data_IF_489743801854
#
_entry.id   IF_489743801854
#
_cell.length_a   1.000
_cell.length_b   1.000
_cell.length_c   1.000
_cell.angle_alpha   90.00
_cell.angle_beta   90.00
_cell.angle_gamma   90.00
#
_symmetry.space_group_name_H-M   'P 1'
#
loop_
_entity.id
_entity.type
_entity.pdbx_description
1 polymer ?
#
# COMPACT_ATOMS: atom_id res chain seq x y z
N UNK A 1 -23.99 -10.09 -26.84
CA UNK A 1 -23.30 -9.00 -27.55
C UNK A 1 -22.25 -8.79 -27.11
N UNK A 2 -20.88 -9.59 -27.78
CA UNK A 2 -19.39 -9.42 -27.57
C UNK A 2 -19.05 -7.98 -27.09
N UNK A 3 -18.59 -7.34 -26.55
CA UNK A 3 -17.95 -6.37 -26.01
C UNK A 3 -17.09 -6.16 -27.01
N UNK A 4 -17.35 -5.23 -28.39
CA UNK A 4 -16.00 -4.72 -29.14
C UNK A 4 -15.50 -4.14 -28.24
N UNK A 5 -13.73 -4.48 -27.83
CA UNK A 5 -12.70 -3.90 -27.28
C UNK A 5 -11.43 -2.83 -28.30
N UNK A 6 -11.79 -1.99 -28.41
CA UNK A 6 -11.26 -1.20 -29.00
C UNK A 6 -9.50 -1.69 -28.71
N UNK A 7 -8.92 -1.29 -29.82
CA UNK A 7 -7.89 -1.60 -30.77
C UNK A 7 -6.77 -0.71 -29.66
N UNK A 8 -6.71 -0.05 -29.11
CA UNK A 8 -6.28 0.63 -28.20
C UNK A 8 -6.62 -0.08 -26.90
N UNK A 9 -7.58 -0.45 -26.27
CA UNK A 9 -7.00 -1.64 -25.62
C UNK A 9 -6.62 -3.01 -25.07
N UNK A 10 -7.15 -3.38 -26.52
CA UNK A 10 -5.98 -4.60 -27.30
C UNK A 10 -4.49 -4.55 -27.02
N UNK A 11 -4.11 -2.69 -27.32
CA UNK A 11 -2.21 -2.49 -27.54
C UNK A 11 -2.00 -2.64 -26.10
N UNK A 12 -2.97 -2.35 -25.26
CA UNK A 12 -3.01 -1.73 -23.53
C UNK A 12 -2.51 -3.52 -23.08
N UNK A 13 -3.32 -4.21 -23.81
CA UNK A 13 -3.04 -5.57 -23.07
C UNK A 13 -1.55 -6.30 -23.24
N UNK A 14 -1.29 -6.48 -25.04
CA UNK A 14 0.48 -7.01 -24.55
C UNK A 14 1.66 -5.52 -24.62
N UNK A 15 1.18 -4.46 -23.62
CA UNK A 15 2.68 -4.05 -23.61
C UNK A 15 2.86 -4.63 -22.01
N UNK A 16 4.37 -5.01 -22.46
CA UNK A 16 5.12 -5.73 -21.18
C UNK A 16 4.69 -5.25 -19.48
N UNK A 17 3.90 -6.43 -18.67
CA UNK A 17 3.38 -6.54 -17.92
C UNK A 17 4.84 -6.07 -17.08
N UNK A 18 4.65 -5.10 -16.26
CA UNK A 18 6.10 -4.36 -15.42
C UNK A 18 6.47 -5.85 -14.57
N UNK A 19 6.99 -6.48 -14.68
CA UNK A 19 7.22 -7.57 -13.52
C UNK A 19 7.85 -7.37 -11.94
N UNK A 20 8.11 -8.15 -11.50
CA UNK A 20 9.05 -7.57 -10.08
C UNK A 20 10.36 -6.83 -10.20
N UNK A 21 10.33 -7.42 -11.21
CA UNK A 21 12.30 -7.22 -11.36
C UNK A 21 12.55 -5.21 -11.46
N UNK A 22 11.05 -5.16 -12.49
CA UNK A 22 10.67 -3.45 -12.47
C UNK A 22 10.01 -2.28 -11.60
N UNK A 23 10.14 -3.02 -10.08
CA UNK A 23 9.93 -2.51 -9.18
C UNK A 23 10.75 -0.85 -8.38
N UNK A 24 10.40 -0.05 -8.86
CA UNK A 24 10.77 1.17 -8.19
C UNK A 24 10.36 1.46 -6.61
N UNK A 25 11.71 1.55 -6.16
CA UNK A 25 11.11 1.75 -4.86
C UNK A 25 10.76 3.18 -4.34
N UNK A 26 9.50 3.49 -4.15
CA UNK A 26 9.17 4.78 -3.47
C UNK A 26 10.48 5.79 -2.83
N UNK A 27 10.61 7.36 -3.04
CA UNK A 27 12.21 7.35 -2.66
C UNK A 27 12.00 7.69 -1.38
N UNK A 28 11.25 7.76 -0.97
CA UNK A 28 10.99 8.10 1.07
C UNK A 28 11.45 7.19 1.56
N UNK A 29 11.44 6.03 1.06
CA UNK A 29 10.91 4.55 1.71
C UNK A 29 13.03 4.05 1.36
N UNK A 30 12.98 4.23 0.07
CA UNK A 30 14.04 4.13 -0.09
C UNK A 30 15.65 5.43 0.72
N UNK A 31 15.05 6.77 1.31
CA UNK A 31 15.75 6.82 1.80
C UNK A 31 15.78 6.56 3.23
N UNK A 32 14.70 6.12 3.78
CA UNK A 32 14.86 5.47 5.39
C UNK A 32 15.74 4.09 5.38
N UNK A 33 15.35 3.48 4.20
CA UNK A 33 16.55 2.57 4.36
C UNK A 33 17.74 2.79 4.20
N UNK A 34 18.57 3.53 3.32
CA UNK A 34 19.61 4.18 3.09
C UNK A 34 20.40 4.74 3.99
N UNK A 35 19.33 5.66 4.85
CA UNK A 35 19.83 6.68 6.11
C UNK A 35 20.32 5.57 7.34
N UNK A 36 19.00 4.27 7.59
CA UNK A 36 19.54 3.22 8.09
C UNK A 36 20.84 2.57 8.09
N UNK A 37 21.07 2.30 7.07
CA UNK A 37 22.21 1.11 6.45
C UNK A 37 23.44 2.11 6.67
N UNK A 38 23.44 3.19 6.06
CA UNK A 38 24.78 4.01 6.57
C UNK A 38 24.93 4.44 7.90
N UNK A 39 24.07 4.19 8.66
CA UNK A 39 24.12 4.82 10.41
C UNK A 39 25.01 3.07 10.95
N UNK A 40 24.12 2.13 10.43
CA UNK A 40 24.34 0.72 10.99
C UNK A 40 26.53 0.20 10.92
N UNK A 41 26.39 0.55 9.27
CA UNK A 41 27.35 0.04 8.60
C UNK A 41 28.53 1.04 8.49
N UNK A 42 28.15 2.54 8.86
CA UNK A 42 29.13 3.66 8.55
C UNK A 42 29.35 3.75 6.94
N UNK A 43 28.59 3.85 6.18
CA UNK A 43 28.66 3.98 4.86
C UNK A 43 28.38 5.43 4.56
N UNK A 44 29.56 5.90 3.70
CA UNK A 44 29.70 7.31 3.28
C UNK A 44 28.57 7.73 2.50
N UNK A 45 27.23 8.38 2.43
CA UNK A 45 26.78 8.81 1.35
C UNK A 45 26.64 8.95 0.73
N UNK A 46 28.13 10.03 -0.02
CA UNK A 46 28.13 10.07 -1.43
C UNK A 46 29.33 8.86 -2.39
N UNK A 47 29.47 8.09 -1.35
CA UNK A 47 29.89 6.96 -1.70
C UNK A 47 28.76 5.69 -2.64
N UNK A 48 27.91 5.58 -2.07
CA UNK A 48 26.63 5.01 -2.70
C UNK A 48 26.07 5.40 -4.08
N UNK A 49 26.14 4.16 -4.75
CA UNK A 49 26.14 3.75 -6.35
C UNK A 49 24.74 3.44 -6.28
N UNK A 50 23.89 3.41 -7.62
CA UNK A 50 22.27 2.63 -7.85
C UNK A 50 22.65 2.18 -8.98
N UNK A 51 23.06 1.14 -9.77
CA UNK A 51 23.33 0.52 -11.18
C UNK A 51 21.79 0.03 -11.52
N UNK A 52 21.43 -0.54 -11.00
CA UNK A 52 20.20 -0.88 -11.30
C UNK A 52 18.80 -0.08 -11.80
N UNK A 53 19.35 1.31 -11.74
CA UNK A 53 18.15 2.84 -12.34
C UNK A 53 17.73 1.68 -13.96
N UNK A 54 16.70 1.96 -14.33
CA UNK A 54 15.93 1.73 -15.41
C UNK A 54 17.05 1.27 -16.75
N UNK A 55 17.03 0.46 -17.42
CA UNK A 55 18.09 -0.01 -18.20
C UNK A 55 19.69 0.06 -17.95
N UNK A 56 20.08 -0.02 -16.64
CA UNK A 56 21.45 0.01 -16.18
C UNK A 56 22.57 -1.60 -16.28
N UNK A 57 23.49 -1.39 -16.79
CA UNK A 57 24.05 -2.65 -16.58
C UNK A 57 24.99 -2.65 -15.64
N UNK A 58 24.82 -3.48 -14.31
CA UNK A 58 25.68 -3.56 -13.47
C UNK A 58 26.92 -4.49 -13.93
N UNK A 59 27.41 -4.70 -14.53
CA UNK A 59 28.57 -5.97 -15.13
C UNK A 59 29.14 -4.60 -15.60
N UNK A 60 29.19 -3.88 -16.07
CA UNK A 60 29.64 -2.52 -17.07
C UNK A 60 29.86 -1.37 -16.55
N UNK A 61 28.83 -1.67 -15.20
CA UNK A 61 29.01 -0.03 -14.37
C UNK A 61 30.16 0.67 -14.05
N UNK A 62 30.85 1.78 -14.06
CA UNK A 62 32.01 2.07 -13.33
C UNK A 62 31.78 2.42 -12.18
N UNK A 63 32.18 1.43 -11.57
CA UNK A 63 32.66 1.58 -10.10
C UNK A 63 33.55 2.33 -9.79
N UNK A 64 33.41 3.25 -8.89
CA UNK A 64 34.87 4.19 -8.14
C UNK A 64 35.42 3.00 -6.93
N UNK A 65 36.55 2.73 -6.69
CA UNK A 65 37.38 2.08 -5.72
C UNK A 65 36.59 2.17 -4.54
N UNK A 66 36.03 2.81 -4.04
CA UNK A 66 35.18 3.46 -2.57
C UNK A 66 33.82 3.13 -2.91
N UNK A 67 33.23 3.05 -3.67
CA UNK A 67 32.18 2.68 -4.20
C UNK A 67 30.92 1.97 -3.04
N UNK A 68 29.46 2.16 -2.73
CA UNK A 68 29.24 0.81 -2.12
C UNK A 68 27.72 1.03 -3.23
N UNK A 69 27.36 -0.32 -3.35
CA UNK A 69 26.31 -0.27 -3.87
C UNK A 69 24.90 -0.64 -2.75
N UNK A 70 24.06 0.10 -3.01
CA UNK A 70 22.81 0.54 -2.35
C UNK A 70 21.49 0.65 -3.27
N UNK A 71 21.12 -0.51 -3.27
CA UNK A 71 19.91 -0.81 -4.81
C UNK A 71 18.85 -1.89 -4.54
N UNK A 72 18.01 -1.60 -5.59
CA UNK A 72 17.13 -2.72 -5.11
C UNK A 72 17.10 -3.38 -6.44
N UNK A 73 17.95 -4.44 -7.09
CA UNK A 73 18.31 -5.76 -8.06
C UNK A 73 16.74 -6.35 -8.41
N UNK A 74 16.95 -7.17 -9.99
CA UNK A 74 16.04 -8.07 -10.06
C UNK A 74 16.46 -8.95 -9.03
N UNK A 75 15.23 -9.47 -8.78
CA UNK A 75 15.34 -10.60 -7.72
C UNK A 75 15.25 -11.96 -8.34
N UNK A 76 14.64 -12.10 -9.65
CA UNK A 76 15.21 -13.41 -10.75
C UNK A 76 16.75 -13.57 -10.33
N UNK A 77 17.23 -12.86 -10.69
CA UNK A 77 19.15 -12.86 -10.96
C UNK A 77 20.23 -12.27 -9.75
N UNK A 78 19.39 -12.14 -8.27
CA UNK A 78 20.09 -11.62 -6.76
C UNK A 78 21.41 -12.03 -6.80
N UNK A 79 21.31 -13.63 -6.98
CA UNK A 79 22.40 -14.52 -6.50
C UNK A 79 23.53 -14.38 -7.21
N UNK A 80 23.62 -14.25 -8.89
CA UNK A 80 24.45 -13.64 -9.78
C UNK A 80 24.75 -12.22 -9.32
N UNK A 81 24.27 -11.35 -9.05
CA UNK A 81 24.40 -10.33 -8.79
C UNK A 81 25.62 -10.36 -7.37
N UNK A 82 24.68 -10.62 -6.07
CA UNK A 82 25.67 -10.81 -5.36
C UNK A 82 26.90 -12.02 -5.52
N UNK A 83 27.39 -12.79 -6.40
CA UNK A 83 28.25 -13.49 -6.65
C UNK A 83 29.09 -12.45 -7.42
N UNK A 84 28.81 -12.08 -8.26
CA UNK A 84 29.45 -10.79 -8.96
C UNK A 84 30.18 -9.99 -8.02
N UNK A 85 29.46 -8.74 -7.26
CA UNK A 85 30.05 -7.96 -6.50
C UNK A 85 30.60 -8.51 -5.07
N UNK A 86 30.48 -9.84 -4.48
CA UNK A 86 31.42 -10.38 -3.50
C UNK A 86 32.88 -10.93 -4.49
N UNK A 87 32.59 -11.44 -5.58
CA UNK A 87 33.79 -11.45 -6.29
C UNK A 87 34.90 -11.15 -7.09
N UNK A 88 34.22 -9.34 -7.04
CA UNK A 88 34.77 -7.95 -7.28
C UNK A 88 35.55 -7.22 -6.00
N UNK A 89 34.69 -7.71 -4.86
CA UNK A 89 34.79 -6.63 -3.66
C UNK A 89 34.56 -5.74 -3.40
N UNK A 90 33.10 -5.55 -4.28
CA UNK A 90 32.55 -4.30 -4.15
C UNK A 90 31.64 -4.59 -2.87
N UNK A 91 31.55 -3.33 -2.04
CA UNK A 91 30.73 -3.59 -0.97
C UNK A 91 29.26 -3.31 -1.41
N UNK A 92 28.16 -4.00 -1.14
CA UNK A 92 27.05 -4.08 -0.96
C UNK A 92 26.14 -4.07 -0.06
N UNK A 93 24.80 -3.51 -0.30
CA UNK A 93 23.55 -3.46 0.58
C UNK A 93 22.16 -3.63 -0.12
N UNK A 94 21.82 -4.53 -0.74
CA UNK A 94 21.04 -5.03 -1.77
C UNK A 94 19.75 -5.42 -0.91
N UNK A 95 18.44 -4.95 -1.65
CA UNK A 95 16.81 -5.61 -1.84
C UNK A 95 16.77 -7.13 -1.69
N UNK A 96 16.33 -7.20 -1.06
CA UNK A 96 16.26 -8.89 -1.59
C UNK A 96 14.49 -9.21 -1.00
N UNK A 97 14.05 -10.68 -1.43
CA UNK A 97 12.77 -10.96 -0.91
C UNK A 97 13.05 -11.49 0.26
N UNK A 98 11.90 -11.89 0.97
CA UNK A 98 12.12 -12.33 2.38
C UNK A 98 12.11 -13.78 2.67
N UNK A 99 11.32 -14.25 2.09
CA UNK A 99 10.47 -15.76 1.81
C UNK A 99 11.85 -16.74 1.39
N UNK A 100 12.22 -16.07 0.43
CA UNK A 100 13.55 -16.91 -0.06
C UNK A 100 14.79 -16.10 0.10
N UNK A 101 15.53 -15.46 0.92
CA UNK A 101 16.52 -14.84 1.65
C UNK A 101 17.66 -16.16 1.34
N UNK A 102 17.45 -17.76 1.91
CA UNK A 102 18.18 -18.34 1.80
C UNK A 102 18.53 -19.32 0.61
N UNK A 103 17.74 -18.81 -0.40
CA UNK A 103 18.12 -19.67 -1.55
C UNK A 103 18.86 -20.02 -2.23
N UNK A 104 20.04 -18.71 -1.99
CA UNK A 104 21.20 -18.80 -2.84
C UNK A 104 22.54 -19.42 -2.36
N UNK A 105 22.26 -20.77 -2.92
CA UNK A 105 23.16 -22.00 -2.09
C UNK A 105 25.04 -21.19 -2.47
N UNK A 106 25.06 -20.86 -3.46
CA UNK A 106 26.65 -20.59 -3.32
C UNK A 106 26.72 -19.15 -3.06
N UNK A 107 25.99 -18.36 -2.50
CA UNK A 107 26.55 -16.91 -1.75
C UNK A 107 26.03 -16.97 -0.35
N UNK A 108 25.20 -17.55 0.22
CA UNK A 108 24.41 -17.58 1.28
C UNK A 108 25.16 -17.58 2.06
N UNK A 109 25.91 -18.20 2.16
CA UNK A 109 26.95 -18.65 3.47
C UNK A 109 28.60 -17.45 3.41
N UNK A 110 28.20 -16.26 2.23
CA UNK A 110 29.23 -15.27 2.52
C UNK A 110 28.71 -13.54 2.25
N UNK A 111 27.69 -13.80 2.62
CA UNK A 111 27.08 -12.60 2.89
C UNK A 111 25.91 -12.47 4.28
N UNK A 112 25.78 -11.53 4.50
CA UNK A 112 25.15 -11.09 5.79
C UNK A 112 22.99 -11.22 5.24
N UNK A 113 22.73 -11.69 5.89
CA UNK A 113 21.36 -11.34 5.39
C UNK A 113 20.39 -10.76 6.66
N UNK A 114 19.72 -9.84 6.20
CA UNK A 114 19.46 -9.25 7.19
C UNK A 114 18.03 -9.23 6.69
N UNK A 115 16.81 -10.38 7.98
CA UNK A 115 15.58 -10.65 8.05
C UNK A 115 14.49 -9.55 8.67
N UNK A 116 13.84 -8.93 7.59
CA UNK A 116 12.62 -7.61 8.15
C UNK A 116 11.36 -8.61 7.65
N UNK A 117 10.71 -7.90 8.40
CA UNK A 117 8.88 -8.16 8.10
C UNK A 117 8.32 -6.80 7.54
N UNK A 118 9.16 -6.22 6.34
CA UNK A 118 8.76 -4.69 5.07
C UNK A 118 7.87 -5.26 4.91
N UNK A 119 6.61 -4.71 4.32
CA UNK A 119 5.72 -4.95 3.28
C UNK A 119 6.30 -3.54 2.35
N UNK A 120 7.25 -3.76 1.81
CA UNK A 120 6.77 -2.34 0.56
C UNK A 120 6.23 -2.47 -0.73
N UNK A 121 4.96 -1.24 -0.91
CA UNK A 121 4.19 -1.05 -1.77
C UNK A 121 5.18 -0.26 -2.68
N UNK A 122 5.42 -1.13 -3.95
CA UNK A 122 6.59 -0.47 -5.10
C UNK A 122 5.85 0.36 -5.78
N UNK A 123 6.52 1.20 -6.68
CA UNK A 123 5.70 2.08 -7.85
C UNK A 123 4.65 1.70 -8.44
N UNK A 124 5.22 0.29 -8.93
CA UNK A 124 4.42 -0.13 -9.94
C UNK A 124 2.87 -1.06 -9.43
N UNK A 125 2.82 -0.85 -8.20
CA UNK A 125 1.45 -1.31 -7.10
C UNK A 125 1.92 -2.31 -6.38
N UNK A 126 3.10 -3.29 -7.23
CA UNK A 126 3.58 -4.65 -6.39
C UNK A 126 3.67 -4.50 -4.88
N UNK A 127 3.01 -5.30 -4.05
CA UNK A 127 3.61 -5.61 -2.52
C UNK A 127 4.19 -6.81 -2.64
N UNK A 128 5.48 -6.69 -1.85
CA UNK A 128 6.35 -7.30 -1.76
C UNK A 128 6.93 -7.34 -0.33
N UNK A 129 6.73 -8.93 0.26
CA UNK A 129 7.79 -8.48 1.73
C UNK A 129 9.04 -8.53 1.54
N UNK A 130 9.74 -7.66 2.10
CA UNK A 130 11.36 -7.35 1.50
C UNK A 130 12.24 -7.35 3.02
N UNK A 131 13.16 -7.94 2.58
CA UNK A 131 14.64 -7.83 3.32
C UNK A 131 15.85 -7.42 3.02
N UNK A 132 16.70 -7.59 3.31
CA UNK A 132 18.30 -7.13 2.36
C UNK A 132 19.27 -8.25 2.78
N UNK A 133 20.13 -8.13 1.42
CA UNK A 133 21.44 -8.82 1.99
C UNK A 133 22.57 -7.66 1.83
N UNK A 134 23.82 -8.42 2.59
CA UNK A 134 24.86 -7.32 2.53
C UNK A 134 25.96 -7.87 2.31
N UNK A 135 27.28 -7.54 1.85
CA UNK A 135 28.75 -7.83 2.26
C UNK A 135 29.22 -6.99 3.38
N UNK A 136 28.34 -6.53 4.65
CA UNK A 136 28.94 -6.12 5.98
C UNK A 136 28.77 -6.97 7.01
N UNK A 137 29.00 -6.89 8.01
CA UNK A 137 28.33 -7.52 9.05
C UNK A 137 29.20 -8.70 9.46
N UNK A 138 30.69 -8.92 8.83
CA UNK A 138 31.88 -9.57 9.03
C UNK A 138 31.27 -11.31 9.10
N UNK A 139 31.57 -12.09 10.35
CA UNK A 139 30.84 -13.43 10.04
C UNK A 139 29.37 -13.81 10.37
N UNK A 140 28.66 -12.65 10.52
CA UNK A 140 27.08 -12.88 10.77
C UNK A 140 26.17 -13.45 9.03
N UNK A 141 26.06 -13.96 9.39
CA UNK A 141 25.05 -14.98 8.22
C UNK A 141 23.82 -14.38 7.74
N UNK A 142 23.33 -14.25 9.14
CA UNK A 142 22.14 -13.69 9.24
C UNK A 142 21.53 -13.34 10.58
N UNK A 143 20.80 -11.95 10.03
CA UNK A 143 20.03 -11.49 11.51
C UNK A 143 18.49 -10.89 11.20
N UNK A 144 17.97 -10.52 12.36
CA UNK A 144 16.81 -10.15 12.13
C UNK A 144 16.74 -8.44 12.66
N UNK A 145 16.26 -7.70 11.90
CA UNK A 145 16.43 -5.91 12.30
C UNK A 145 14.96 -5.46 12.22
N UNK A 146 14.64 -5.66 14.19
CA UNK A 146 13.45 -4.93 13.89
C UNK A 146 13.25 -3.48 13.99
N UNK A 147 14.63 -2.77 13.76
CA UNK A 147 14.95 -1.13 13.89
C UNK A 147 14.13 -0.68 12.74
N UNK A 148 14.85 -1.45 11.91
CA UNK A 148 14.60 -1.35 10.02
C UNK A 148 13.16 -1.76 9.71
N UNK A 149 12.90 -3.04 10.09
CA UNK A 149 11.24 -3.29 9.97
C UNK A 149 10.36 -1.57 10.75
N UNK A 150 10.43 -1.13 11.95
CA UNK A 150 9.74 -0.61 12.15
C UNK A 150 9.60 0.93 11.42
N UNK A 151 10.85 1.17 11.29
CA UNK A 151 11.18 2.10 9.93
C UNK A 151 10.48 2.45 8.82
N UNK A 152 10.85 1.21 8.17
CA UNK A 152 10.38 0.90 7.13
C UNK A 152 9.02 0.82 6.84
N UNK A 153 8.04 0.03 7.49
CA UNK A 153 6.35 -0.22 7.63
C UNK A 153 5.72 1.60 8.25
N UNK A 154 6.36 2.09 9.35
CA UNK A 154 5.99 3.55 9.36
C UNK A 154 5.85 4.60 8.77
N UNK A 155 7.21 4.41 7.46
CA UNK A 155 7.04 5.12 6.44
C UNK A 155 5.91 4.67 5.00
N UNK A 156 5.70 3.06 5.06
CA UNK A 156 4.61 3.07 4.54
C UNK A 156 3.74 3.05 4.73
N UNK A 157 3.26 2.67 5.94
CA UNK A 157 2.52 3.75 6.58
C UNK A 157 1.44 4.86 6.13
N UNK A 158 2.42 5.59 6.64
CA UNK A 158 2.65 7.30 5.99
C UNK A 158 2.00 7.34 4.52
N UNK A 159 2.96 7.14 3.53
CA UNK A 159 2.58 6.57 1.84
C UNK A 159 0.76 6.14 1.64
N UNK A 160 0.88 5.10 2.58
CA UNK A 160 -0.52 4.71 1.87
C UNK A 160 -1.83 5.86 2.61
N UNK A 161 -1.80 6.62 3.78
CA UNK A 161 -2.30 7.60 4.35
C UNK A 161 -2.87 8.42 3.48
N UNK A 162 -1.00 8.70 2.89
CA UNK A 162 -1.48 10.33 1.87
C UNK A 162 -2.11 9.67 0.80
N UNK A 163 -1.68 8.40 -0.06
CA UNK A 163 -2.42 8.23 -1.39
C UNK A 163 -4.23 8.29 -0.73
N UNK A 164 -4.75 7.61 0.69
CA UNK A 164 -5.66 7.73 0.88
C UNK A 164 -6.48 8.68 0.86
N UNK A 165 -5.76 9.86 1.57
CA UNK A 165 -6.80 11.31 1.22
C UNK A 165 -6.78 11.72 -0.11
N UNK A 166 -6.08 11.69 -1.24
CA UNK A 166 -6.00 11.68 -2.65
C UNK A 166 -7.13 11.06 -3.45
N UNK A 167 -7.37 10.17 -3.04
CA UNK A 167 -8.66 9.47 -3.29
C UNK A 167 -9.93 9.72 -3.33
N UNK A 168 -10.56 10.26 -4.15
CA UNK A 168 -12.14 11.02 -4.40
C UNK A 168 -12.52 10.12 -3.55
N UNK A 169 -13.57 9.97 -2.51
CA UNK A 169 -14.12 9.19 -1.58
C UNK A 169 -15.59 8.98 -2.30
N UNK A 170 -15.80 8.12 -3.32
CA UNK A 170 -17.25 7.91 -4.40
C UNK A 170 -18.01 7.88 -2.95
N UNK A 171 -19.33 8.16 -2.69
CA UNK A 171 -20.42 7.92 -1.85
C UNK A 171 -21.58 7.56 -3.03
N UNK A 172 -22.01 6.23 -2.51
CA UNK A 172 -23.38 6.05 -3.52
C UNK A 172 -24.47 7.08 -3.08
N UNK A 173 -25.61 7.34 -3.76
CA UNK A 173 -26.68 7.76 -3.42
C UNK A 173 -27.69 6.65 -2.50
N UNK A 174 -28.41 6.96 -1.67
CA UNK A 174 -28.55 6.03 -0.59
C UNK A 174 -29.58 5.11 -0.74
N UNK A 175 -30.22 4.96 -2.38
CA UNK A 175 -30.85 3.47 -2.65
C UNK A 175 -30.06 2.77 -4.12
N UNK A 176 -28.69 3.08 -3.51
CA UNK A 176 -27.66 2.17 -4.21
C UNK A 176 -27.25 1.60 -3.26
N UNK A 177 -27.16 0.03 -3.67
CA UNK A 177 -26.60 -1.10 -2.76
C UNK A 177 -25.52 -1.71 -3.70
N UNK A 178 -24.65 -2.25 -3.47
CA UNK A 178 -23.25 -2.98 -3.82
C UNK A 178 -22.69 -4.33 -2.94
N UNK A 179 -22.37 -5.06 -3.35
CA UNK A 179 -22.17 -6.37 -2.99
C UNK A 179 -20.63 -5.92 -1.64
N UNK A 180 -20.30 -5.32 -1.66
CA UNK A 180 -19.65 -4.89 -1.06
C UNK A 180 -20.07 -3.69 0.73
N UNK A 181 -21.37 -3.58 0.41
CA UNK A 181 -21.83 -3.07 1.37
C UNK A 181 -22.67 -4.51 1.60
N UNK A 182 -23.39 -5.17 1.54
CA UNK A 182 -23.89 -6.59 1.95
C UNK A 182 -22.93 -7.35 2.70
N UNK A 183 -21.56 -7.44 2.08
CA UNK A 183 -20.25 -7.83 2.76
C UNK A 183 -20.18 -7.39 4.25
N UNK A 184 -20.14 -5.66 3.93
CA UNK A 184 -19.83 -5.08 5.43
C UNK A 184 -21.35 -5.35 6.48
N UNK A 185 -22.70 -5.41 5.83
CA UNK A 185 -23.54 -5.96 6.55
C UNK A 185 -22.95 -7.00 7.34
N UNK A 186 -23.06 -8.27 6.89
CA UNK A 186 -22.51 -9.89 7.07
C UNK A 186 -21.58 -9.41 8.28
N UNK A 187 -20.61 -9.18 8.11
CA UNK A 187 -19.45 -8.83 9.42
C UNK A 187 -20.18 -8.17 10.55
N UNK A 188 -20.98 -7.49 10.39
CA UNK A 188 -20.82 -6.41 11.53
C UNK A 188 -22.76 -6.75 11.69
N UNK A 189 -23.05 -8.29 11.67
CA UNK A 189 -24.35 -8.53 12.00
C UNK A 189 -25.85 -7.76 11.68
N UNK A 190 -25.77 -7.15 10.33
CA UNK A 190 -26.68 -6.60 9.84
C UNK A 190 -27.58 -7.39 9.12
N UNK A 191 -28.78 -7.98 9.23
CA UNK A 191 -29.61 -9.11 8.67
C UNK A 191 -30.28 -8.09 7.55
N UNK A 192 -30.18 -8.03 6.36
CA UNK A 192 -30.75 -7.39 5.35
C UNK A 192 -30.98 -8.22 3.83
N UNK A 193 -32.28 -7.55 3.31
CA UNK A 193 -32.60 -8.71 2.75
C UNK A 193 -33.35 -7.59 1.21
N UNK A 194 -32.92 -7.69 0.31
CA UNK A 194 -34.07 -7.35 -0.80
C UNK A 194 -34.55 -8.48 -1.83
N UNK A 195 -35.73 -8.19 -2.12
CA UNK A 195 -36.93 -8.99 -3.16
C UNK A 195 -36.74 -8.86 -4.39
N UNK A 196 -37.28 -9.39 -5.57
CA UNK A 196 -36.73 -8.90 -6.92
C UNK A 196 -37.17 -7.73 -7.67
N UNK A 197 -38.78 -7.64 -6.83
CA UNK A 197 -39.61 -6.46 -7.31
C UNK A 197 -39.41 -5.20 -6.55
N UNK A 198 -38.06 -4.94 -5.64
CA UNK A 198 -37.95 -4.15 -4.87
C UNK A 198 -36.17 -3.19 -5.84
N UNK A 199 -35.97 -4.09 -6.59
CA UNK A 199 -34.35 -3.49 -7.13
C UNK A 199 -34.71 -3.15 -8.46
N UNK A 200 -33.56 -3.17 -9.12
CA UNK A 200 -32.83 -3.03 -10.13
C UNK A 200 -31.60 -3.34 -10.54
N UNK A 201 -31.07 -3.60 -11.86
CA UNK A 201 -29.30 -4.11 -11.72
C UNK A 201 -29.02 -2.70 -12.33
N UNK A 202 -27.66 -2.22 -12.25
CA UNK A 202 -27.37 -1.02 -12.74
C UNK A 202 -25.76 -1.58 -12.58
N UNK A 203 -25.04 -1.05 -13.92
CA UNK A 203 -23.25 -1.30 -14.12
C UNK A 203 -23.30 0.18 -13.65
N UNK A 204 -23.80 0.95 -13.61
CA UNK A 204 -23.28 2.54 -13.46
C UNK A 204 -24.75 3.82 -13.50
N UNK A 205 -24.08 4.72 -12.34
CA UNK A 205 -24.90 5.48 -12.78
C UNK A 205 -24.66 6.21 -14.07
N UNK A 206 -26.21 7.39 -14.09
CA UNK A 206 -25.89 8.14 -15.15
C UNK A 206 -24.88 8.73 -15.17
N UNK A 207 -24.58 9.65 -14.32
CA UNK A 207 -23.25 10.64 -13.84
C UNK A 207 -22.03 9.76 -13.80
N UNK A 208 -21.90 8.84 -13.47
CA UNK A 208 -20.67 7.95 -13.51
C UNK A 208 -20.39 7.54 -15.29
N UNK A 209 -21.32 7.10 -15.55
CA UNK A 209 -21.37 7.00 -17.06
C UNK A 209 -20.62 8.15 -17.90
N UNK A 210 -21.00 9.62 -17.35
CA UNK A 210 -20.99 10.17 -18.55
C UNK A 210 -19.26 10.96 -17.78
N UNK A 211 -18.55 10.17 -16.75
CA UNK A 211 -17.87 10.44 -16.53
C UNK A 211 -16.61 9.05 -16.65
N UNK A 212 -17.14 7.87 -17.73
CA UNK A 212 -16.54 6.70 -18.00
C UNK A 212 -16.40 6.24 -16.48
N UNK A 213 -16.96 5.93 -15.80
CA UNK A 213 -16.88 5.17 -14.32
C UNK A 213 -17.81 4.12 -14.53
N UNK A 214 -17.51 3.08 -13.47
CA UNK A 214 -18.79 2.42 -13.34
C UNK A 214 -18.78 1.91 -11.82
N UNK A 215 -20.24 1.37 -11.57
CA UNK A 215 -20.14 0.53 -10.06
C UNK A 215 -19.43 -0.61 -10.29
N UNK A 216 -17.95 -1.18 -9.14
CA UNK A 216 -17.25 -1.88 -9.15
C UNK A 216 -18.06 -3.25 -9.07
N UNK A 217 -17.89 -4.65 -9.89
CA UNK A 217 -18.65 -5.63 -9.69
C UNK A 217 -20.54 -5.73 -9.68
N UNK A 218 -20.89 -4.44 -10.06
CA UNK A 218 -22.58 -3.91 -10.61
C UNK A 218 -22.85 -3.08 -9.16
N UNK A 219 -24.07 -2.91 -9.28
CA UNK A 219 -25.23 -2.64 -7.67
C UNK A 219 -26.55 -2.66 -8.33
N UNK A 220 -27.64 -2.58 -6.99
CA UNK A 220 -28.20 -2.32 -7.36
C UNK A 220 -29.39 -1.39 -7.18
N UNK A 221 -30.15 -0.82 -7.95
CA UNK A 221 -30.55 0.29 -7.34
C UNK A 221 -32.72 0.34 -6.65
N UNK A 222 -32.14 0.34 -5.36
CA UNK A 222 -33.58 -0.01 -4.36
C UNK A 222 -34.66 0.47 -4.99
N UNK A 223 -35.34 0.48 -5.24
CA UNK A 223 -37.15 1.59 -4.48
C UNK A 223 -37.04 2.32 -2.51
N UNK A 224 -37.57 3.03 -3.38
CA UNK A 224 -37.60 4.18 -1.52
C UNK A 224 -37.81 3.55 -0.43
N UNK A 225 -38.67 2.14 -0.38
CA UNK A 225 -39.17 1.58 0.55
C UNK A 225 -38.11 0.59 1.39
N UNK A 226 -37.41 -0.44 0.27
CA UNK A 226 -36.17 -0.94 0.54
C UNK A 226 -35.01 -0.22 0.67
N UNK A 227 -35.07 0.84 0.12
CA UNK A 227 -33.92 1.51 0.75
C UNK A 227 -33.72 2.00 2.20
N UNK A 228 -34.75 2.35 2.45
CA UNK A 228 -35.29 3.03 3.94
C UNK A 228 -35.05 1.81 5.14
N UNK A 229 -35.79 0.62 4.39
CA UNK A 229 -35.54 -0.56 5.17
C UNK A 229 -34.38 -0.60 5.74
N UNK A 230 -33.26 -0.81 4.18
CA UNK A 230 -31.78 -0.88 4.65
C UNK A 230 -30.95 0.40 5.80
N UNK A 231 -31.65 1.66 5.82
CA UNK A 231 -31.19 2.83 6.38
C UNK A 231 -31.62 2.57 8.15
N UNK A 232 -32.51 1.80 8.01
CA UNK A 232 -33.21 1.20 9.57
C UNK A 232 -32.38 -0.07 9.93
N UNK A 233 -32.09 -0.88 9.30
CA UNK A 233 -31.25 -1.94 10.02
C UNK A 233 -29.86 -1.36 9.90
N UNK A 234 -29.25 -0.79 8.79
CA UNK A 234 -28.17 -0.13 9.61
C UNK A 234 -28.05 0.80 10.86
N UNK A 235 -29.03 1.88 11.00
CA UNK A 235 -28.88 2.31 12.33
C UNK A 235 -29.19 1.36 13.79
N UNK A 236 -30.04 0.14 13.47
CA UNK A 236 -30.34 -0.59 14.44
C UNK A 236 -29.12 -1.64 15.04
N UNK A 237 -28.21 -2.04 14.02
CA UNK A 237 -26.89 -2.45 14.52
C UNK A 237 -26.26 -1.57 14.73
N UNK A 238 -26.24 -0.04 15.05
CA UNK A 238 -25.19 0.68 15.37
C UNK A 238 -25.45 1.11 16.64
N UNK A 239 -23.97 1.08 17.64
CA UNK A 239 -23.97 0.83 18.71
C UNK A 239 -23.24 2.08 19.02
N UNK A 240 -24.94 2.85 19.90
CA UNK A 240 -24.82 4.06 20.45
C UNK A 240 -23.76 3.87 22.09
N UNK A 241 -23.00 4.99 21.72
CA UNK A 241 -22.36 4.82 23.38
C UNK A 241 -23.28 6.11 24.03
N UNK A 242 -23.45 5.45 25.13
CA UNK A 242 -24.16 6.14 25.95
C UNK A 242 -23.43 7.06 26.62
N UNK A 243 -23.70 8.55 26.74
CA UNK A 243 -23.32 9.32 27.75
C UNK A 243 -23.36 9.02 29.26
N UNK A 244 -22.12 9.49 29.63
CA UNK A 244 -22.00 9.63 31.18
C UNK A 244 -23.18 10.91 31.77
N UNK A 245 -23.43 10.48 32.88
CA UNK A 245 -24.06 12.32 33.70
C UNK A 245 -23.04 12.93 33.17
N UNK A 246 -21.85 12.44 33.46
CA UNK A 246 -20.66 14.30 33.36
C UNK A 246 -20.83 14.91 32.71
N UNK A 247 -20.85 13.81 31.00
CA UNK A 247 -20.81 14.44 29.88
C UNK A 247 -22.02 15.25 29.20
N UNK A 248 -23.45 14.77 29.76
CA UNK A 248 -24.40 15.36 30.00
C UNK A 248 -24.40 16.69 30.35
N UNK A 249 -23.82 16.92 31.96
CA UNK A 249 -23.58 18.32 32.47
C UNK A 249 -22.78 19.37 31.66
N UNK A 250 -21.56 18.37 31.23
CA UNK A 250 -20.53 19.15 29.63
C UNK A 250 -21.43 19.97 29.14
N UNK A 251 -22.09 18.57 28.29
CA UNK A 251 -23.36 19.83 27.08
C UNK A 251 -23.90 20.44 27.56
N UNK A 252 -24.76 20.51 28.47
CA UNK A 252 -25.64 21.37 29.57
C UNK A 252 -25.16 22.67 29.58
N UNK A 253 -23.77 22.86 30.33
CA UNK A 253 -23.28 23.77 30.39
C UNK A 253 -22.72 24.66 28.87
N UNK A 254 -22.33 23.84 27.87
CA UNK A 254 -21.81 24.23 26.87
C UNK A 254 -22.91 24.74 26.48
N UNK A 255 -24.46 24.27 26.10
CA UNK A 255 -25.72 24.72 25.55
C UNK A 255 -26.16 26.22 26.17
N UNK A 256 -25.73 26.16 27.79
CA UNK A 256 -26.06 27.89 28.15
C UNK A 256 -25.37 28.60 27.93
N UNK A 257 -24.17 28.54 27.31
CA UNK A 257 -22.76 29.63 26.93
C UNK A 257 -23.46 29.66 25.82
N UNK A 258 -23.67 29.11 24.65
CA UNK A 258 -24.27 29.00 23.24
C UNK A 258 -25.71 29.79 23.33
N UNK A 259 -26.32 29.46 24.07
CA UNK A 259 -27.82 30.02 23.73
C UNK A 259 -27.78 31.68 24.78
N UNK A 260 -26.38 31.48 25.69
CA UNK A 260 -25.99 33.43 25.78
C UNK A 260 -24.93 34.48 24.74
N UNK A 261 -25.13 33.68 23.60
CA UNK A 261 -23.89 34.19 22.63
C UNK A 261 -25.21 34.76 21.45
N UNK A 262 -26.40 34.48 21.54
CA UNK A 262 -27.40 34.76 20.31
C UNK A 262 -27.93 36.07 21.27
N UNK A 263 -27.46 36.54 22.29
CA UNK A 263 -28.49 37.97 23.09
C UNK A 263 -27.73 39.17 22.68
N UNK A 264 -26.15 39.11 22.21
CA UNK A 264 -25.70 39.94 21.80
C UNK A 264 -25.21 41.14 20.94
N UNK A 265 -26.00 40.50 19.76
CA UNK A 265 -26.09 41.54 18.96
C UNK A 265 -27.27 41.45 18.05
N UNK A 266 -28.11 42.51 18.67
CA UNK A 266 -29.29 43.55 18.45
C UNK A 266 -28.77 45.17 19.14
#
# INVERSE_FOLDING_TARGET
MAKQISFEDFCEKFKPKKTTDDCYTPPTIYEVIKNWACKEYSIDPDKIVRPFYPGGDYENFNYAPDAVVLDNPPFSILSQICEFYLGRKIPFFLFAPSLTAFAGKRVCMRMNHIICDCQIVYENGAIVKTSFVTSYGGDIVAQSQPELTQLVNAESARLRHEKARELPKYEYPWNVLTAAMLQKYSKYGVDYKVHRGECEIISALDAQRNAGKAVFGGGLLLCSRAAAERAAAERAAAYVWKLSPRELAVIEYIDKRCGNVSRVDT
#
